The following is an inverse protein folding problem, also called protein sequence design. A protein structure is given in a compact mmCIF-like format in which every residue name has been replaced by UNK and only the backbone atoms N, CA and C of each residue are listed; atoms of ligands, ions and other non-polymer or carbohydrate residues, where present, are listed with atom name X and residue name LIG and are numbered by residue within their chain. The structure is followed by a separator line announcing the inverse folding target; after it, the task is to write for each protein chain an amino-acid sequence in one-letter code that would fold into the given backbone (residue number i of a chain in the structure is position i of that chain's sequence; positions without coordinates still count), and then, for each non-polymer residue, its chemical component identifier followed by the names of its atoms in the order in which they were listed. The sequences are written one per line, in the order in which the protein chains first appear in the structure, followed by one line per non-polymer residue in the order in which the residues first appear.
data_IF_270562541868
#
_entry.id   IF_270562541868
#
_cell.length_a   1.000
_cell.length_b   1.000
_cell.length_c   1.000
_cell.angle_alpha   90.00
_cell.angle_beta   90.00
_cell.angle_gamma   90.00
#
_symmetry.space_group_name_H-M   'P 1'
#
loop_
_entity.id
_entity.type
_entity.pdbx_description
1 polymer ?
#
# COMPACT_ATOMS: atom_id res chain seq x y z
N UNK A 1 5.19 15.65 1.07
CA UNK A 1 3.83 16.45 1.06
C UNK A 1 2.42 15.51 0.25
N UNK A 2 3.02 14.99 -0.31
CA UNK A 2 2.22 14.47 -1.04
C UNK A 2 1.31 13.13 -0.16
N UNK A 3 1.93 12.71 0.24
CA UNK A 3 1.75 11.08 1.32
C UNK A 3 1.13 11.55 2.60
N UNK A 4 1.72 13.03 2.78
CA UNK A 4 0.93 13.31 4.01
C UNK A 4 -0.50 14.43 3.81
N UNK A 5 -0.88 14.39 2.82
CA UNK A 5 -2.41 15.06 2.49
C UNK A 5 -2.77 13.97 1.85
N UNK A 6 -2.19 12.65 1.59
CA UNK A 6 -3.28 11.45 1.31
C UNK A 6 -3.73 10.87 2.83
N UNK A 7 -2.58 10.65 3.43
CA UNK A 7 -2.93 10.43 4.94
C UNK A 7 -4.11 11.35 5.92
N UNK A 8 -3.76 12.67 5.64
CA UNK A 8 -5.19 13.66 6.03
C UNK A 8 -6.52 12.66 5.42
N UNK A 9 -6.07 13.05 3.90
CA UNK A 9 -7.75 12.64 3.64
C UNK A 9 -8.16 11.14 3.98
N UNK A 10 -7.46 10.10 4.46
CA UNK A 10 -7.61 8.78 4.41
C UNK A 10 -8.47 8.95 6.25
N UNK A 11 -7.59 9.62 6.68
CA UNK A 11 -8.06 10.10 8.16
C UNK A 11 -9.21 10.63 8.23
N UNK A 12 -9.63 11.79 7.44
CA UNK A 12 -10.96 12.73 7.34
C UNK A 12 -12.28 11.45 7.13
N UNK A 13 -11.83 10.27 6.22
CA UNK A 13 -12.94 9.34 5.64
C UNK A 13 -12.75 8.46 7.05
N UNK A 14 -12.05 8.00 7.91
CA UNK A 14 -11.99 7.03 8.92
C UNK A 14 -13.09 7.73 10.50
N UNK A 15 -12.66 9.12 10.03
CA UNK A 15 -13.43 9.91 10.91
C UNK A 15 -15.27 10.02 10.68
N UNK A 16 -15.71 10.19 9.84
CA UNK A 16 -16.61 10.39 8.80
C UNK A 16 -17.79 8.90 8.71
N UNK A 17 -16.81 7.62 8.51
CA UNK A 17 -17.42 6.37 7.73
C UNK A 17 -16.63 5.45 7.95
N UNK A 18 -14.95 5.66 8.80
CA UNK A 18 -14.50 4.04 9.20
C UNK A 18 -13.89 3.87 7.68
N UNK A 19 -13.70 2.63 8.37
CA UNK A 19 -12.71 2.15 7.16
C UNK A 19 -13.39 1.50 5.96
N UNK A 20 -14.57 1.35 6.27
CA UNK A 20 -15.68 0.97 4.84
C UNK A 20 -15.38 2.02 4.11
N UNK A 21 -15.75 3.31 4.72
CA UNK A 21 -15.76 4.75 3.46
C UNK A 21 -14.55 4.73 3.25
N UNK A 22 -13.28 4.46 4.03
CA UNK A 22 -12.15 5.29 3.45
C UNK A 22 -11.91 3.95 2.19
N UNK A 23 -11.76 2.15 2.34
CA UNK A 23 -11.88 1.03 1.56
C UNK A 23 -12.37 1.92 -0.20
N UNK A 24 -13.93 2.43 0.38
CA UNK A 24 -15.00 2.56 -0.87
C UNK A 24 -14.47 3.53 -1.77
N UNK A 25 -13.44 4.35 -1.42
CA UNK A 25 -13.08 5.82 -2.02
C UNK A 25 -11.37 5.44 -2.19
N UNK A 26 -10.75 4.68 -1.66
CA UNK A 26 -9.19 4.33 -2.05
C UNK A 26 -9.11 3.03 -2.64
N UNK A 27 -9.73 2.09 -2.55
CA UNK A 27 -9.32 0.54 -3.43
C UNK A 27 -9.62 0.93 -4.72
N UNK A 28 -10.43 1.28 -5.45
CA UNK A 28 -10.42 1.60 -6.96
C UNK A 28 -8.82 2.15 -7.64
N UNK A 29 -8.08 3.06 -6.58
CA UNK A 29 -7.00 3.75 -6.89
C UNK A 29 -6.09 3.06 -6.17
N UNK A 30 -5.57 1.92 -5.89
CA UNK A 30 -5.02 0.85 -5.12
C UNK A 30 -5.35 -0.72 -5.76
N UNK A 31 -5.63 -0.77 -6.62
CA UNK A 31 -5.71 -1.88 -6.89
C UNK A 31 -6.29 -1.94 -8.69
N UNK A 32 -5.75 -3.04 -9.49
CA UNK A 32 -6.01 -3.11 -10.75
C UNK A 32 -7.31 -3.70 -11.29
N UNK A 33 -7.64 -3.04 -11.75
CA UNK A 33 -9.26 -3.23 -12.84
C UNK A 33 -9.36 -4.89 -12.90
N UNK A 34 -8.77 -6.00 -13.22
CA UNK A 34 -9.23 -7.07 -13.69
C UNK A 34 -9.37 -7.80 -11.59
N UNK A 35 -8.50 -7.22 -10.86
CA UNK A 35 -8.92 -7.86 -9.19
C UNK A 35 -9.98 -6.89 -9.02
N UNK A 36 -10.26 -5.43 -9.26
CA UNK A 36 -11.80 -5.14 -9.07
C UNK A 36 -12.89 -5.26 -9.51
N UNK A 37 -12.62 -6.27 -10.82
CA UNK A 37 -13.86 -7.26 -10.85
C UNK A 37 -14.51 -7.71 -9.99
N UNK A 38 -13.34 -8.34 -9.56
CA UNK A 38 -13.94 -9.46 -8.45
C UNK A 38 -14.54 -8.97 -7.25
N UNK A 39 -13.91 -7.90 -6.74
CA UNK A 39 -14.26 -7.71 -5.52
C UNK A 39 -15.51 -6.43 -5.51
N UNK A 40 -15.98 -6.02 -6.78
CA UNK A 40 -16.63 -4.95 -6.58
C UNK A 40 -18.00 -5.23 -5.79
N UNK A 41 -18.36 -6.21 -5.87
CA UNK A 41 -20.02 -6.45 -5.26
C UNK A 41 -19.85 -6.00 -3.80
N UNK A 42 -18.25 -6.13 -2.82
CA UNK A 42 -18.14 -6.54 -1.40
C UNK A 42 -17.80 -4.76 -1.31
N UNK A 43 -18.17 -3.51 -2.36
CA UNK A 43 -18.14 -2.33 -2.09
C UNK A 43 -19.24 -1.56 -1.90
N UNK A 44 -19.30 -0.75 -1.82
CA UNK A 44 -21.14 0.22 -1.50
C UNK A 44 -22.04 -0.62 -1.11
N UNK A 45 -21.69 -1.33 -0.21
CA UNK A 45 -22.72 -1.73 0.44
C UNK A 45 -23.94 -1.50 1.03
N UNK A 46 -24.99 -1.58 1.35
CA UNK A 46 -26.42 -0.79 1.92
C UNK A 46 -26.50 -0.94 3.48
N UNK A 47 -24.99 -1.80 4.09
CA UNK A 47 -24.53 -1.00 5.36
C UNK A 47 -24.21 0.06 5.54
N UNK A 48 -24.35 0.92 6.27
CA UNK A 48 -24.19 2.35 6.89
C UNK A 48 -22.52 2.46 7.30
N UNK A 49 -22.00 3.71 6.95
CA UNK A 49 -20.87 3.49 7.71
C UNK A 49 -20.46 3.84 9.17
N UNK A 50 -19.54 3.72 9.72
CA UNK A 50 -19.45 3.89 10.70
C UNK A 50 -18.33 4.80 11.06
N UNK A 51 -18.00 5.74 11.57
CA UNK A 51 -17.16 6.72 12.37
C UNK A 51 -16.20 6.06 12.86
N UNK A 52 -14.90 5.83 12.88
CA UNK A 52 -13.75 5.46 13.97
C UNK A 52 -13.31 6.88 14.50
N UNK A 53 -13.48 6.37 15.92
CA UNK A 53 -12.90 7.22 17.38
C UNK A 53 -11.13 7.14 17.60
N UNK A 54 -10.96 7.80 18.37
CA UNK A 54 -9.37 7.76 18.92
C UNK A 54 -9.44 6.57 20.10
N UNK A 55 -11.06 6.27 20.53
CA UNK A 55 -11.06 5.20 21.42
C UNK A 55 -10.68 3.15 20.24
N UNK A 56 -10.90 3.26 19.13
CA UNK A 56 -10.62 2.76 17.97
C UNK A 56 -9.07 2.02 17.82
N UNK A 57 -8.61 1.43 17.71
CA UNK A 57 -7.46 0.66 17.99
C UNK A 57 -6.83 1.26 16.25
N UNK A 58 -7.81 0.34 15.02
CA UNK A 58 -7.35 1.00 13.95
C UNK A 58 -7.41 2.76 12.98
N UNK A 59 -8.47 4.07 14.43
CA UNK A 59 -8.02 4.75 14.12
C UNK A 59 -6.80 5.77 14.61
N UNK A 60 -6.35 4.59 15.89
CA UNK A 60 -4.46 5.37 16.32
C UNK A 60 -3.53 4.82 15.30
N UNK A 61 -3.59 3.70 14.86
CA UNK A 61 -3.04 2.84 13.70
C UNK A 61 -2.75 3.92 12.83
N UNK A 62 -3.34 4.61 12.20
CA UNK A 62 -3.96 5.28 10.89
C UNK A 62 -3.34 6.43 11.22
N UNK A 63 -3.36 7.29 12.62
CA UNK A 63 -3.19 8.49 12.82
C UNK A 63 -1.39 8.55 13.14
N UNK A 64 -1.03 7.27 13.71
CA UNK A 64 -0.01 7.34 13.80
C UNK A 64 1.10 7.40 12.83
N UNK A 65 0.61 7.37 11.49
CA UNK A 65 0.96 7.85 10.55
C UNK A 65 1.13 9.05 9.70
N UNK A 66 0.97 9.85 10.65
CA UNK A 66 0.52 11.54 9.84
C UNK A 66 2.05 12.10 10.88
N UNK A 67 2.14 11.24 12.33
CA UNK A 67 3.25 11.73 12.66
C UNK A 67 4.54 11.12 12.65
N UNK A 68 4.70 9.75 12.07
CA UNK A 68 5.96 9.05 11.85
C UNK A 68 6.70 9.68 11.04
N UNK A 69 7.95 9.21 11.57
CA UNK A 69 9.29 9.82 10.56
C UNK A 69 9.82 8.61 9.66
N UNK A 70 9.02 9.35 8.63
CA UNK A 70 9.87 8.21 7.41
C UNK A 70 10.81 8.90 6.48
N UNK A 71 11.81 9.89 7.31
CA UNK A 71 13.02 9.75 6.93
C UNK A 71 13.95 8.07 7.48
N UNK A 72 14.43 7.49 6.59
CA UNK A 72 14.49 6.20 7.20
C UNK A 72 16.48 6.40 6.91
N UNK A 73 16.81 5.42 7.62
CA UNK A 73 18.41 5.07 7.13
C UNK A 73 18.58 4.36 6.37
N UNK A 74 18.17 4.26 5.05
CA UNK A 74 18.24 3.10 3.97
C UNK A 74 19.61 2.25 3.95
N UNK A 75 20.33 3.95 4.32
CA UNK A 75 21.39 3.27 3.40
C UNK A 75 22.39 2.03 4.62
N UNK A 76 21.63 2.11 6.19
CA UNK A 76 22.51 0.64 6.38
C UNK A 76 21.51 -0.25 6.49
N UNK A 77 20.82 -0.96 5.64
CA UNK A 77 20.15 -1.77 5.20
C UNK A 77 20.62 -2.19 4.75
N UNK A 78 21.61 -3.15 5.41
CA UNK A 78 22.94 -4.22 4.73
C UNK A 78 22.96 -5.21 4.10
N UNK A 79 21.18 -5.87 5.01
CA UNK A 79 21.14 -7.22 4.08
C UNK A 79 20.14 -7.61 2.74
N UNK A 80 20.32 -8.35 2.12
CA UNK A 80 19.45 -8.63 1.03
C UNK A 80 18.09 -8.26 1.04
N UNK A 81 17.51 -7.10 0.22
CA UNK A 81 16.30 -6.81 0.16
C UNK A 81 15.41 -6.54 -0.89
N UNK A 82 14.68 -7.22 -1.11
CA UNK A 82 13.45 -7.34 -2.00
C UNK A 82 12.57 -6.06 -1.99
N UNK A 83 12.51 -5.52 -2.82
CA UNK A 83 11.73 -4.06 -2.99
C UNK A 83 10.51 -4.65 -4.47
N UNK A 84 9.16 -4.94 -3.98
CA UNK A 84 8.21 -5.54 -4.87
C UNK A 84 7.23 -4.32 -5.16
N UNK A 85 6.77 -3.62 -6.25
CA UNK A 85 5.90 -2.71 -6.34
C UNK A 85 4.77 -2.79 -7.95
N UNK A 86 3.61 -2.60 -7.58
CA UNK A 86 2.74 -2.58 -8.13
C UNK A 86 2.60 -1.56 -9.52
N UNK A 87 3.07 -1.13 -10.57
CA UNK A 87 3.17 0.01 -11.49
C UNK A 87 1.33 0.36 -11.73
N UNK A 88 0.29 -0.42 -11.54
CA UNK A 88 -1.12 0.59 -11.65
C UNK A 88 -1.21 0.41 -9.92
N UNK A 89 -0.71 1.01 -9.41
CA UNK A 89 -1.28 1.76 -7.43
C UNK A 89 -0.92 3.18 -7.94
N UNK A 90 -2.22 3.75 -8.46
CA UNK A 90 -2.71 5.16 -8.70
C UNK A 90 -2.09 6.17 -7.52
N UNK A 91 -2.32 5.67 -5.99
CA UNK A 91 -2.24 6.80 -4.90
C UNK A 91 -0.70 6.42 -3.97
N UNK A 92 -0.35 5.51 -3.70
CA UNK A 92 1.09 5.05 -3.77
C UNK A 92 2.15 4.98 -4.04
N UNK A 93 1.79 4.59 -5.68
CA UNK A 93 3.44 4.47 -6.74
C UNK A 93 3.81 5.71 -6.90
N UNK A 94 4.89 5.78 -7.15
CA UNK A 94 5.65 7.28 -7.49
C UNK A 94 7.12 6.26 -7.98
N UNK A 95 7.68 6.33 -9.64
CA UNK A 95 8.61 5.73 -9.60
C UNK A 95 9.82 6.69 -9.30
N UNK A 96 10.16 7.41 -9.01
CA UNK A 96 11.49 7.88 -8.85
C UNK A 96 11.35 8.29 -7.18
N UNK A 97 10.68 8.14 -6.33
CA UNK A 97 10.83 7.77 -5.11
C UNK A 97 11.08 6.67 -5.08
N UNK A 98 10.67 5.50 -5.59
CA UNK A 98 10.87 3.89 -5.31
C UNK A 98 12.07 3.89 -5.82
N UNK A 99 12.89 4.53 -6.83
CA UNK A 99 13.84 4.17 -7.47
C UNK A 99 14.81 4.66 -6.81
N UNK A 100 14.87 6.36 -5.90
CA UNK A 100 15.58 6.73 -5.15
C UNK A 100 15.65 6.23 -4.10
N UNK A 101 14.87 5.42 -3.22
CA UNK A 101 14.96 4.55 -2.17
C UNK A 101 15.64 3.35 -2.08
N UNK A 102 15.85 2.39 -3.32
CA UNK A 102 16.01 1.05 -3.48
C UNK A 102 17.69 1.53 -3.82
N UNK A 103 18.07 2.70 -4.54
CA UNK A 103 19.67 2.97 -5.07
C UNK A 103 19.80 3.50 -3.76
N UNK A 104 19.57 3.80 -2.37
CA UNK A 104 20.22 3.99 -0.82
C UNK A 104 20.52 2.24 -0.44
N UNK A 105 20.15 1.53 -0.51
CA UNK A 105 19.68 0.37 -0.20
C UNK A 105 20.86 -0.60 -1.02
N UNK A 106 21.88 -1.04 -0.26
CA UNK A 106 23.30 -1.88 -1.14
C UNK A 106 22.88 -2.97 -1.96
N UNK A 107 22.28 -3.82 -1.14
CA UNK A 107 21.74 -4.91 -1.19
C UNK A 107 20.20 -5.36 -2.01
N UNK A 108 19.35 -4.05 -2.54
CA UNK A 108 18.44 -4.11 -3.33
C UNK A 108 18.32 -4.80 -4.54
N UNK A 109 17.29 -5.60 -4.44
CA UNK A 109 16.84 -6.08 -5.76
C UNK A 109 15.28 -5.73 -6.13
N UNK A 110 15.11 -5.07 -6.96
CA UNK A 110 13.57 -4.04 -7.50
C UNK A 110 13.01 -5.11 -8.36
N UNK A 111 11.91 -5.54 -7.94
CA UNK A 111 11.32 -6.21 -9.56
C UNK A 111 9.66 -5.17 -9.46
N UNK A 112 8.95 -4.51 -10.26
CA UNK A 112 8.13 -3.79 -11.10
C UNK A 112 7.14 -4.72 -11.39
N UNK A 113 5.86 -4.85 -11.22
CA UNK A 113 5.11 -6.00 -11.65
C UNK A 113 3.90 -4.80 -12.08
N UNK A 114 3.91 -4.86 -13.88
CA UNK A 114 3.50 -4.09 -14.50
C UNK A 114 1.91 -4.32 -14.72
N UNK A 115 1.30 -5.13 -14.35
CA UNK A 115 -0.47 -6.07 -14.00
C UNK A 115 -0.85 -6.06 -12.77
N UNK A 116 -0.11 -5.36 -11.62
CA UNK A 116 -0.38 -5.53 -10.37
C UNK A 116 -0.49 -3.99 -9.83
N UNK A 117 -1.37 -3.48 -8.60
CA UNK A 117 -1.33 -2.57 -7.93
C UNK A 117 -0.74 -2.62 -6.45
N UNK A 118 -1.63 -1.99 -5.41
CA UNK A 118 -1.15 -2.24 -4.11
C UNK A 118 -1.15 -3.25 -3.49
N UNK A 119 -2.44 -4.16 -4.11
CA UNK A 119 -2.49 -5.46 -3.37
C UNK A 119 -2.01 -6.49 -3.91
N UNK A 120 -0.70 -6.38 -4.45
CA UNK A 120 0.31 -7.38 -5.09
C UNK A 120 -0.10 -8.98 -4.92
N UNK A 121 -0.12 -9.65 -3.43
CA UNK A 121 -0.68 -10.74 -3.03
C UNK A 121 -2.37 -11.09 -3.56
N UNK A 122 -3.22 -10.49 -3.64
CA UNK A 122 -4.37 -10.66 -3.90
C UNK A 122 -4.40 -10.33 -5.22
N UNK A 123 -3.91 -9.23 -5.94
CA UNK A 123 -4.06 -9.18 -7.13
C UNK A 123 -3.19 -10.34 -8.04
N UNK A 124 -2.38 -10.42 -8.09
CA UNK A 124 -0.77 -12.15 -8.67
C UNK A 124 -0.78 -12.76 -7.79
N UNK A 125 -1.25 -13.46 -6.40
CA UNK A 125 -0.63 -14.55 -5.51
C UNK A 125 0.03 -15.56 -6.54
N UNK A 126 0.36 -16.16 -7.18
CA UNK A 126 0.87 -16.48 -8.03
C UNK A 126 2.23 -16.42 -8.78
N UNK A 127 2.42 -15.32 -8.96
CA UNK A 127 3.42 -14.48 -9.43
C UNK A 127 4.05 -13.88 -8.56
N UNK A 128 3.35 -13.43 -7.21
CA UNK A 128 3.91 -12.51 -6.08
C UNK A 128 4.92 -14.30 -5.22
N UNK A 129 4.47 -14.89 -5.09
CA UNK A 129 4.69 -16.56 -4.61
C UNK A 129 5.85 -16.92 -5.25
N UNK A 130 6.05 -16.59 -7.01
CA UNK A 130 7.15 -16.69 -7.36
C UNK A 130 8.50 -15.90 -7.51
N UNK A 131 8.05 -15.28 -7.20
CA UNK A 131 9.12 -13.69 -7.42
C UNK A 131 9.72 -14.02 -5.54
N UNK A 132 9.10 -14.32 -4.43
CA UNK A 132 9.13 -14.36 -3.13
C UNK A 132 10.12 -15.94 -2.91
N UNK A 133 10.09 -16.66 -3.67
CA UNK A 133 10.76 -17.93 -3.93
C UNK A 133 11.66 -17.78 -4.55
N UNK A 134 11.87 -17.31 -5.42
CA UNK A 134 13.10 -17.18 -6.63
C UNK A 134 13.93 -16.32 -5.38
N UNK A 135 13.88 -15.18 -4.79
CA UNK A 135 14.64 -14.07 -4.00
C UNK A 135 15.09 -15.04 -2.87
N UNK A 136 14.24 -16.22 -2.24
CA UNK A 136 14.69 -16.44 -1.15
C UNK A 136 15.87 -17.65 -1.52
N UNK A 137 15.55 -18.33 -2.89
CA UNK A 137 16.77 -18.92 -3.24
C UNK A 137 18.01 -18.69 -3.56
N UNK A 138 17.88 -17.39 -3.72
CA UNK A 138 19.13 -16.97 -3.91
C UNK A 138 20.47 -16.26 -2.91
N UNK A 139 19.47 -16.37 -1.59
CA UNK A 139 20.64 -15.85 -0.70
C UNK A 139 21.35 -17.47 0.23
#
# INVERSE_FOLDING_TARGET
PRLQWINDGMMRCVEVGGLDLMRDLFMPLITNEEFQATVRENFLTDAGYTALTPADNDFNLLAAGGTANWDLSYEKIDMPVLVLTGQQDRLFYVEQDVADRTARMPNATRIDMANAAHMLPAERPAEFAHVLVDFAAGL
#
